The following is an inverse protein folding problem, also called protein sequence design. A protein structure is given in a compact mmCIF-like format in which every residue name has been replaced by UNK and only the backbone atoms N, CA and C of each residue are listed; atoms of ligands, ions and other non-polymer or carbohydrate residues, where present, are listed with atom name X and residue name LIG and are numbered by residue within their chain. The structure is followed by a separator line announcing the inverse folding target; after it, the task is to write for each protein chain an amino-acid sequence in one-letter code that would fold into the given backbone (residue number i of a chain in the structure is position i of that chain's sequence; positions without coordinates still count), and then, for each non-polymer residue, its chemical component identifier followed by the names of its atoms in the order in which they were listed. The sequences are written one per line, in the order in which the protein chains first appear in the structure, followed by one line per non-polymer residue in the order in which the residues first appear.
data_IF_400912295823
#
_entry.id   IF_400912295823
#
_cell.length_a   1.000
_cell.length_b   1.000
_cell.length_c   1.000
_cell.angle_alpha   90.00
_cell.angle_beta   90.00
_cell.angle_gamma   90.00
#
_symmetry.space_group_name_H-M   'P 1'
#
loop_
_entity.id
_entity.type
_entity.pdbx_description
1 polymer ?
#
# COMPACT_ATOMS: atom_id res chain seq x y z
N UNK A 1 -21.17 -55.09 60.37
CA UNK A 1 -22.60 -54.70 60.05
C UNK A 1 -22.43 -53.62 58.76
N UNK A 2 -22.77 -54.14 57.71
CA UNK A 2 -22.54 -53.55 56.08
C UNK A 2 -23.38 -52.61 55.64
N UNK A 3 -23.25 -51.77 55.86
CA UNK A 3 -23.86 -50.05 55.21
C UNK A 3 -24.32 -50.06 53.51
N UNK A 4 -25.27 -50.57 53.64
CA UNK A 4 -26.19 -50.98 51.75
C UNK A 4 -25.92 -49.23 51.65
N UNK A 5 -25.02 -49.40 50.24
CA UNK A 5 -24.96 -47.88 49.90
C UNK A 5 -26.32 -48.34 48.91
N UNK A 6 -27.27 -47.71 49.07
CA UNK A 6 -28.53 -47.64 48.31
C UNK A 6 -28.30 -47.47 46.76
N UNK A 7 -28.38 -48.10 45.97
CA UNK A 7 -27.85 -48.08 44.25
C UNK A 7 -28.94 -46.52 43.73
N UNK A 8 -29.98 -46.23 44.35
CA UNK A 8 -30.63 -45.32 43.92
C UNK A 8 -30.48 -43.73 44.10
N UNK A 9 -29.38 -43.43 45.50
CA UNK A 9 -28.48 -42.32 45.18
C UNK A 9 -27.37 -42.41 44.02
N UNK A 10 -26.96 -43.22 43.49
CA UNK A 10 -26.06 -43.37 42.48
C UNK A 10 -27.16 -43.09 40.75
N UNK A 11 -28.06 -43.49 40.45
CA UNK A 11 -29.35 -42.92 39.85
C UNK A 11 -29.41 -41.67 39.60
N UNK A 12 -29.78 -41.39 40.90
CA UNK A 12 -30.39 -40.04 41.21
C UNK A 12 -29.23 -38.55 40.78
N UNK A 13 -27.76 -38.90 40.85
CA UNK A 13 -26.39 -37.66 40.77
C UNK A 13 -26.25 -37.79 39.18
N UNK A 14 -26.33 -39.61 38.66
CA UNK A 14 -26.07 -39.45 37.08
C UNK A 14 -27.20 -38.96 36.48
N UNK A 15 -28.10 -38.43 36.23
CA UNK A 15 -29.50 -38.00 36.32
C UNK A 15 -29.59 -36.55 36.20
N UNK A 16 -29.17 -36.07 37.53
CA UNK A 16 -28.92 -34.58 37.19
C UNK A 16 -27.39 -33.89 36.82
N UNK A 17 -26.57 -35.11 36.32
CA UNK A 17 -25.45 -34.91 35.22
C UNK A 17 -25.68 -34.57 33.96
N UNK A 18 -27.10 -35.50 33.50
CA UNK A 18 -27.46 -35.52 32.14
C UNK A 18 -28.18 -34.37 31.79
N UNK A 19 -29.14 -34.15 32.97
CA UNK A 19 -29.76 -32.03 32.48
C UNK A 19 -29.19 -31.14 32.42
N UNK A 20 -27.80 -31.45 33.00
CA UNK A 20 -26.56 -29.94 33.03
C UNK A 20 -26.37 -29.89 31.37
N UNK A 21 -25.99 -30.96 30.91
CA UNK A 21 -25.68 -31.36 29.39
C UNK A 21 -26.21 -30.83 28.62
N UNK A 22 -27.76 -31.03 28.58
CA UNK A 22 -28.52 -30.26 27.50
C UNK A 22 -28.94 -28.84 27.33
N UNK A 23 -28.47 -27.89 28.34
CA UNK A 23 -28.26 -26.35 27.92
C UNK A 23 -27.41 -25.98 26.73
N UNK A 24 -26.52 -26.69 26.21
CA UNK A 24 -25.00 -25.93 25.47
C UNK A 24 -24.84 -26.55 24.32
N UNK A 25 -26.02 -27.47 23.94
CA UNK A 25 -25.45 -27.88 22.57
C UNK A 25 -26.29 -27.52 21.32
N UNK A 26 -27.14 -26.20 21.54
CA UNK A 26 -28.23 -25.55 20.44
C UNK A 26 -28.16 -23.87 20.17
N UNK A 27 -26.51 -23.42 20.82
CA UNK A 27 -26.11 -22.04 20.58
C UNK A 27 -25.97 -22.34 18.45
N UNK A 28 -26.61 -21.95 18.25
CA UNK A 28 -26.48 -21.39 16.52
C UNK A 28 -25.58 -20.70 16.22
N UNK A 29 -24.31 -20.65 16.07
CA UNK A 29 -23.52 -19.65 15.54
C UNK A 29 -24.50 -18.80 14.82
N UNK A 30 -24.06 -17.26 14.82
CA UNK A 30 -24.58 -16.12 14.31
C UNK A 30 -23.82 -16.43 13.36
N UNK A 31 -24.77 -16.17 11.90
CA UNK A 31 -23.63 -15.84 10.86
C UNK A 31 -22.63 -14.89 10.46
N UNK A 32 -21.76 -15.07 10.56
CA UNK A 32 -20.86 -13.87 10.49
C UNK A 32 -21.17 -12.64 10.16
N UNK A 33 -20.85 -11.25 10.69
CA UNK A 33 -21.40 -9.85 10.13
C UNK A 33 -21.04 -10.22 8.48
N UNK A 34 -21.88 -9.75 7.51
CA UNK A 34 -21.60 -10.04 6.01
C UNK A 34 -20.31 -10.91 5.57
N UNK A 35 -20.90 -11.85 6.03
CA UNK A 35 -19.93 -13.48 5.83
C UNK A 35 -18.44 -13.13 6.09
N UNK A 36 -17.83 -12.52 7.36
CA UNK A 36 -17.24 -11.96 7.57
C UNK A 36 -15.86 -13.38 8.02
N UNK A 37 -15.10 -14.56 7.57
CA UNK A 37 -14.36 -15.21 8.24
C UNK A 37 -13.20 -14.93 8.27
N UNK A 38 -12.77 -15.17 9.55
CA UNK A 38 -11.44 -14.75 10.03
C UNK A 38 -10.94 -16.07 9.87
N UNK A 39 -10.13 -15.82 8.59
CA UNK A 39 -8.88 -16.99 8.61
C UNK A 39 -8.10 -16.41 8.35
N UNK A 40 -7.32 -18.31 8.70
CA UNK A 40 -6.05 -17.73 8.57
C UNK A 40 -4.64 -17.46 7.52
N UNK A 41 -5.74 -17.18 6.41
CA UNK A 41 -5.45 -16.81 4.88
C UNK A 41 -4.31 -15.90 4.65
N UNK A 42 -3.11 -15.87 4.21
CA UNK A 42 -2.37 -15.21 3.87
C UNK A 42 -2.23 -14.32 2.81
N UNK A 43 -3.72 -14.22 2.32
CA UNK A 43 -4.15 -13.19 1.46
C UNK A 43 -3.39 -11.39 1.71
N UNK A 44 -3.61 -11.11 2.76
CA UNK A 44 -3.41 -9.66 2.69
C UNK A 44 -2.31 -9.73 3.58
N UNK A 45 -1.14 -11.01 3.46
CA UNK A 45 0.23 -10.54 4.32
C UNK A 45 1.00 -11.47 3.30
N UNK A 46 2.54 -10.89 3.01
CA UNK A 46 3.89 -11.70 2.67
C UNK A 46 4.72 -11.20 3.82
N UNK A 47 5.95 -12.32 3.34
CA UNK A 47 7.14 -12.29 4.90
C UNK A 47 8.41 -11.82 3.31
N UNK A 48 9.12 -11.16 3.70
CA UNK A 48 10.53 -10.92 3.09
C UNK A 48 11.73 -11.04 4.03
N UNK A 49 12.79 -11.48 3.45
CA UNK A 49 14.39 -11.45 4.31
C UNK A 49 15.01 -10.62 4.06
N UNK A 50 14.20 -9.29 4.16
CA UNK A 50 14.97 -8.24 4.51
C UNK A 50 14.37 -7.22 5.58
N UNK A 51 15.14 -6.18 6.42
CA UNK A 51 14.40 -5.45 7.52
C UNK A 51 13.31 -4.55 6.72
N UNK A 52 12.54 -4.09 8.00
CA UNK A 52 11.04 -3.49 7.55
C UNK A 52 11.08 -2.20 6.75
N UNK A 53 12.22 -1.43 6.79
CA UNK A 53 12.50 0.08 6.23
C UNK A 53 12.57 -0.46 4.41
N UNK A 54 13.41 -1.74 4.40
CA UNK A 54 13.99 -2.27 3.26
C UNK A 54 12.47 -2.69 2.76
N UNK A 55 12.24 -3.71 2.97
CA UNK A 55 10.04 -3.74 2.71
C UNK A 55 9.66 -2.61 1.99
N UNK A 56 9.06 -1.73 3.22
CA UNK A 56 8.08 -1.03 3.01
C UNK A 56 8.72 0.07 1.97
N UNK A 57 10.22 0.32 1.39
CA UNK A 57 10.55 1.42 0.51
C UNK A 57 10.49 0.16 -1.14
N UNK A 58 11.10 -0.86 -1.14
CA UNK A 58 10.48 -1.61 -1.92
C UNK A 58 8.42 -1.91 -2.14
N UNK A 59 8.05 -1.57 -0.85
CA UNK A 59 6.64 -1.67 -1.45
C UNK A 59 5.91 -0.18 -2.00
N UNK A 60 6.77 1.41 -1.52
CA UNK A 60 6.38 2.18 -2.28
C UNK A 60 6.98 2.14 -3.36
N UNK A 61 7.93 1.40 -3.23
CA UNK A 61 8.61 1.58 -5.51
C UNK A 61 7.53 0.72 -6.13
N UNK A 62 7.50 -0.13 -5.57
CA UNK A 62 6.09 -1.07 -6.00
C UNK A 62 4.85 -0.46 -6.40
N UNK A 63 4.20 0.67 -5.81
CA UNK A 63 3.05 1.35 -5.97
C UNK A 63 3.65 2.44 -6.57
N UNK A 64 4.29 3.09 -6.32
CA UNK A 64 4.81 4.15 -7.05
C UNK A 64 5.13 3.26 -9.00
N UNK A 65 5.61 2.53 -9.24
CA UNK A 65 5.52 2.32 -10.53
C UNK A 65 4.54 1.64 -10.82
N UNK A 66 3.44 1.33 -10.11
CA UNK A 66 1.46 0.93 -10.91
C UNK A 66 1.42 2.20 -10.82
N UNK A 67 1.75 3.59 -10.68
CA UNK A 67 1.18 4.72 -10.88
C UNK A 67 -0.09 5.15 -9.51
N UNK A 68 0.41 4.34 -8.35
CA UNK A 68 -0.43 5.03 -7.04
C UNK A 68 0.32 6.36 -6.68
N UNK A 69 -0.52 7.21 -6.39
CA UNK A 69 -0.09 8.41 -5.51
C UNK A 69 0.30 8.38 -4.24
N UNK A 70 1.67 8.15 -3.53
CA UNK A 70 1.78 8.09 -2.04
C UNK A 70 1.18 9.69 -1.64
N UNK A 71 0.12 9.13 -0.26
CA UNK A 71 -0.01 9.93 0.11
C UNK A 71 0.40 10.12 1.82
N UNK A 72 0.67 8.82 2.52
CA UNK A 72 1.03 8.99 3.78
C UNK A 72 2.33 7.96 3.57
N UNK A 73 3.49 8.37 4.08
CA UNK A 73 4.88 7.84 4.71
C UNK A 73 5.17 7.95 5.85
N UNK A 74 5.23 7.01 6.90
CA UNK A 74 5.47 6.81 8.19
C UNK A 74 6.95 5.90 8.18
N UNK A 75 7.19 5.53 7.64
CA UNK A 75 8.48 4.61 7.42
C UNK A 75 8.14 3.39 7.75
N UNK A 76 7.30 3.04 8.61
CA UNK A 76 6.58 1.54 8.99
C UNK A 76 5.29 1.35 7.94
N UNK A 77 4.74 2.29 7.69
CA UNK A 77 3.45 2.53 7.42
C UNK A 77 3.24 3.33 5.81
N UNK A 78 2.46 3.13 5.07
CA UNK A 78 2.59 3.85 3.48
C UNK A 78 0.76 3.97 3.70
N UNK A 79 0.42 4.86 2.91
CA UNK A 79 -0.82 4.83 2.27
C UNK A 79 -0.64 5.14 0.62
N UNK A 80 -1.38 4.73 -0.26
CA UNK A 80 -1.54 5.24 -1.56
C UNK A 80 -2.51 5.10 -2.13
N UNK A 81 -2.76 5.56 -2.96
CA UNK A 81 -4.22 6.21 -3.94
C UNK A 81 -4.08 5.79 -5.16
N UNK A 82 -5.10 5.21 -6.06
CA UNK A 82 -5.12 5.59 -7.92
C UNK A 82 -6.44 5.38 -8.02
N UNK A 83 -6.79 6.38 -8.62
CA UNK A 83 -7.67 7.08 -9.16
C UNK A 83 -8.34 6.43 -10.75
N UNK A 84 -9.64 6.05 -10.85
CA UNK A 84 -9.97 5.18 -11.93
C UNK A 84 -10.91 6.21 -12.52
N UNK A 85 -11.30 6.17 -13.71
CA UNK A 85 -12.83 6.86 -14.19
C UNK A 85 -13.17 6.04 -15.25
N UNK A 86 -13.82 4.78 -15.43
CA UNK A 86 -14.18 3.93 -15.84
C UNK A 86 -15.46 4.47 -17.21
N UNK A 87 -16.12 5.22 -16.89
CA UNK A 87 -17.21 5.92 -17.45
C UNK A 87 -17.19 6.94 -16.78
N UNK A 88 -17.75 8.24 -17.58
CA UNK A 88 -17.42 9.88 -17.40
C UNK A 88 -17.78 9.98 -16.23
N UNK A 89 -19.24 9.56 -15.55
CA UNK A 89 -19.75 9.85 -14.11
C UNK A 89 -19.22 8.99 -13.73
N UNK A 90 -18.48 7.73 -13.43
CA UNK A 90 -18.32 6.93 -12.56
C UNK A 90 -16.33 7.35 -12.15
N UNK A 91 -16.65 7.17 -10.76
CA UNK A 91 -14.94 7.69 -10.80
C UNK A 91 -14.82 6.55 -9.30
N UNK A 92 -14.02 5.82 -9.33
CA UNK A 92 -13.34 4.69 -8.50
C UNK A 92 -12.05 5.44 -8.09
N UNK A 93 -11.62 5.32 -6.78
CA UNK A 93 -10.52 4.83 -6.16
C UNK A 93 -10.11 3.71 -5.03
N UNK A 94 -9.11 2.94 -5.83
CA UNK A 94 -8.45 2.28 -4.89
C UNK A 94 -7.26 3.07 -4.28
N UNK A 95 -7.92 2.79 -2.43
CA UNK A 95 -6.71 3.01 -1.62
C UNK A 95 -6.18 1.85 -0.78
N UNK A 96 -4.97 1.58 -0.85
CA UNK A 96 -3.68 0.73 -0.23
C UNK A 96 -3.55 1.41 0.93
N UNK A 97 -3.37 0.40 1.52
CA UNK A 97 -2.68 0.90 3.24
C UNK A 97 -1.79 -0.35 3.48
N UNK A 98 -0.31 -0.16 3.50
CA UNK A 98 0.73 -1.36 3.79
C UNK A 98 1.29 -0.87 4.93
N UNK A 99 1.35 -2.12 6.12
CA UNK A 99 2.21 -1.76 7.04
C UNK A 99 3.50 -2.95 6.86
N UNK A 100 4.88 -2.36 7.27
CA UNK A 100 5.90 -3.28 7.11
C UNK A 100 5.87 -3.27 8.85
N UNK A 101 6.69 -4.95 9.56
CA UNK A 101 6.76 -5.45 10.84
C UNK A 101 7.75 -6.04 10.99
N UNK A 102 8.62 -5.69 11.89
CA UNK A 102 9.88 -6.67 12.34
C UNK A 102 9.15 -8.08 12.18
N UNK A 103 9.77 -9.09 12.32
CA UNK A 103 9.45 -10.81 12.38
C UNK A 103 10.00 -11.39 13.65
N UNK A 104 9.55 -11.88 14.13
CA UNK A 104 10.70 -12.77 15.14
C UNK A 104 11.81 -14.06 14.30
N UNK A 105 12.56 -14.01 14.37
CA UNK A 105 13.83 -14.74 13.87
C UNK A 105 14.05 -13.76 12.34
N UNK A 106 14.01 -12.26 12.42
CA UNK A 106 14.75 -11.84 11.11
C UNK A 106 14.02 -11.77 10.12
N UNK A 107 14.08 -10.46 9.77
CA UNK A 107 13.48 -9.97 7.92
C UNK A 107 11.99 -8.96 8.65
N UNK A 108 10.86 -9.32 7.57
CA UNK A 108 9.76 -8.29 7.74
C UNK A 108 8.46 -9.02 7.36
N UNK A 109 7.32 -8.95 8.08
CA UNK A 109 6.22 -8.94 7.49
C UNK A 109 5.52 -7.82 6.68
N UNK A 110 5.10 -8.05 5.98
CA UNK A 110 4.23 -6.67 5.13
C UNK A 110 2.54 -7.08 4.80
N UNK A 111 2.04 -6.34 5.61
CA UNK A 111 0.64 -6.10 5.76
C UNK A 111 -0.15 -5.25 4.82
N UNK A 112 -0.65 -6.17 3.74
CA UNK A 112 -1.38 -4.66 2.80
C UNK A 112 -3.59 -5.01 2.90
N UNK A 113 -3.67 -3.72 3.17
CA UNK A 113 -5.23 -3.70 2.57
C UNK A 113 -5.36 -3.03 1.43
N UNK A 114 -6.14 -3.26 0.63
CA UNK A 114 -7.36 -2.47 -0.24
C UNK A 114 -8.40 -1.87 -0.15
N UNK A 115 -9.17 -1.21 -0.58
CA UNK A 115 -10.24 -0.50 -0.25
C UNK A 115 -10.40 0.19 -1.80
N UNK A 116 -11.80 -0.31 -2.15
CA UNK A 116 -12.16 0.59 -3.30
C UNK A 116 -13.54 1.25 -3.06
N UNK A 117 -13.37 2.76 -3.05
CA UNK A 117 -14.49 3.25 -3.35
C UNK A 117 -14.65 3.86 -4.77
N UNK A 118 -16.37 3.46 -4.15
CA UNK A 118 -17.08 3.86 -6.11
C UNK A 118 -18.02 5.44 -5.59
N UNK A 119 -17.85 6.38 -6.54
CA UNK A 119 -18.52 7.65 -6.70
C UNK A 119 -19.15 8.12 -7.37
N UNK A 120 -20.27 8.17 -7.83
CA UNK A 120 -20.81 8.60 -8.64
C UNK A 120 -21.73 10.60 -8.73
N UNK A 121 -21.60 11.29 -9.79
CA UNK A 121 -21.75 12.36 -9.56
C UNK A 121 -23.67 12.37 -9.22
N UNK A 122 -23.92 13.08 -8.27
CA UNK A 122 -25.54 13.45 -7.95
C UNK A 122 -25.52 15.05 -8.50
N UNK A 123 -26.01 15.44 -9.49
CA UNK A 123 -26.80 16.24 -10.20
C UNK A 123 -28.15 16.65 -9.60
N UNK A 124 -28.10 17.60 -8.52
CA UNK A 124 -29.23 17.82 -7.81
C UNK A 124 -29.83 19.08 -8.30
N UNK A 125 -30.26 19.44 -9.20
CA UNK A 125 -30.65 20.85 -9.37
C UNK A 125 -31.57 21.61 -8.77
N UNK A 126 -31.26 22.25 -7.65
CA UNK A 126 -32.00 23.44 -7.08
C UNK A 126 -32.34 24.68 -7.95
N UNK A 127 -33.57 24.77 -8.35
CA UNK A 127 -34.09 25.64 -8.79
C UNK A 127 -34.64 26.63 -7.74
N UNK A 128 -34.21 27.96 -7.87
CA UNK A 128 -34.81 28.95 -6.83
C UNK A 128 -35.94 30.05 -7.53
N UNK A 129 -36.91 29.59 -7.67
CA UNK A 129 -38.01 30.30 -7.72
C UNK A 129 -38.21 31.86 -7.04
N UNK A 130 -37.73 32.76 -7.59
CA UNK A 130 -37.59 34.26 -7.31
C UNK A 130 -39.11 35.05 -7.63
N UNK A 131 -40.32 34.89 -7.11
CA UNK A 131 -41.53 35.35 -7.40
C UNK A 131 -41.43 36.73 -7.67
N UNK A 132 -41.60 37.68 -8.63
CA UNK A 132 -42.00 39.30 -9.00
C UNK A 132 -43.55 39.34 -8.98
N UNK A 133 -43.94 39.92 -8.13
CA UNK A 133 -45.81 39.54 -7.82
C UNK A 133 -45.66 40.88 -9.43
N UNK A 134 -45.86 40.79 -10.21
CA UNK A 134 -47.24 41.55 -11.38
C UNK A 134 -46.60 41.68 -12.99
N UNK A 135 -45.54 40.98 -13.30
CA UNK A 135 -45.03 40.93 -14.56
C UNK A 135 -44.26 39.60 -15.00
N UNK A 136 -45.12 38.85 -15.51
CA UNK A 136 -44.65 37.24 -15.49
C UNK A 136 -42.94 36.66 -15.28
N UNK A 137 -42.87 35.27 -14.58
CA UNK A 137 -41.79 34.51 -14.32
C UNK A 137 -40.86 34.55 -15.04
N UNK A 138 -39.71 34.64 -15.09
CA UNK A 138 -38.73 34.31 -15.53
C UNK A 138 -37.80 33.67 -15.19
N UNK A 139 -37.84 32.68 -15.39
CA UNK A 139 -37.18 31.34 -14.46
C UNK A 139 -36.03 31.10 -15.65
N UNK A 140 -34.74 31.95 -15.28
CA UNK A 140 -33.69 31.34 -15.28
C UNK A 140 -32.74 30.43 -14.49
N UNK A 141 -31.99 29.96 -15.46
CA UNK A 141 -31.18 27.97 -14.89
C UNK A 141 -30.20 29.26 -14.79
N UNK A 142 -29.67 29.57 -13.57
CA UNK A 142 -28.24 29.51 -13.09
C UNK A 142 -28.03 28.17 -12.89
N UNK A 143 -27.36 27.53 -13.81
CA UNK A 143 -26.42 26.52 -13.58
C UNK A 143 -25.42 26.25 -13.07
N UNK A 144 -24.64 26.38 -12.27
CA UNK A 144 -23.62 25.67 -11.75
C UNK A 144 -23.66 24.40 -11.70
N UNK A 145 -23.23 23.94 -13.41
CA UNK A 145 -22.51 22.39 -13.49
C UNK A 145 -21.66 21.69 -12.78
N UNK A 146 -21.58 21.91 -10.97
CA UNK A 146 -20.66 21.19 -10.13
C UNK A 146 -21.89 19.93 -9.77
N UNK A 147 -21.42 18.87 -10.47
CA UNK A 147 -22.05 17.48 -9.95
C UNK A 147 -21.40 17.40 -8.56
N UNK A 148 -22.36 17.03 -7.42
CA UNK A 148 -21.55 16.73 -6.15
C UNK A 148 -21.49 15.19 -6.22
N UNK A 149 -19.72 15.08 -6.25
CA UNK A 149 -19.14 13.15 -6.04
C UNK A 149 -19.41 12.85 -4.71
N UNK A 150 -21.23 12.08 -4.31
CA UNK A 150 -21.64 11.00 -3.61
C UNK A 150 -20.87 9.67 -3.46
N UNK A 151 -19.99 9.20 -2.39
CA UNK A 151 -19.49 8.26 -2.31
C UNK A 151 -20.72 7.04 -1.91
N UNK A 152 -20.85 6.29 -3.23
CA UNK A 152 -22.01 5.14 -3.38
C UNK A 152 -21.71 4.14 -2.70
N UNK A 153 -20.75 3.94 -2.33
CA UNK A 153 -20.16 2.15 -2.21
C UNK A 153 -18.92 2.36 -1.91
N UNK A 154 -18.38 1.31 -0.89
CA UNK A 154 -16.82 1.21 -0.32
C UNK A 154 -16.77 -0.36 -0.26
N UNK A 155 -16.14 -0.76 -0.65
CA UNK A 155 -15.72 -2.17 -0.65
C UNK A 155 -13.62 -2.44 -0.17
N UNK A 156 -14.04 -3.84 0.59
CA UNK A 156 -12.86 -4.04 0.56
C UNK A 156 -12.35 -5.24 -0.90
N UNK A 157 -11.30 -4.78 -1.05
CA UNK A 157 -10.37 -5.73 -2.57
C UNK A 157 -9.92 -7.18 -1.51
N UNK A 158 -11.10 -8.25 -2.17
CA UNK A 158 -10.57 -9.38 -1.71
C UNK A 158 -10.15 -10.77 -2.63
N UNK A 159 -9.74 -9.85 -3.78
CA UNK A 159 -9.80 -10.37 -5.20
C UNK A 159 -7.98 -10.99 -4.68
N UNK A 160 -7.70 -12.49 -4.41
CA UNK A 160 -6.36 -12.95 -4.01
C UNK A 160 -5.10 -12.61 -5.47
N UNK A 161 -5.62 -12.45 -6.92
CA UNK A 161 -4.82 -12.96 -7.58
C UNK A 161 -4.34 -10.97 -7.41
N UNK A 162 -4.90 -9.96 -7.17
CA UNK A 162 -4.47 -8.96 -6.97
C UNK A 162 -3.50 -8.60 -5.82
N UNK A 163 -3.83 -9.26 -4.77
CA UNK A 163 -2.81 -9.59 -3.80
C UNK A 163 -1.63 -9.95 -4.44
N UNK A 164 -1.44 -11.31 -5.09
CA UNK A 164 -0.61 -12.11 -5.50
C UNK A 164 0.30 -11.50 -6.60
N UNK A 165 -0.35 -10.53 -7.00
CA UNK A 165 0.63 -9.79 -7.81
C UNK A 165 1.62 -8.32 -7.64
N UNK A 166 0.49 -7.82 -6.63
CA UNK A 166 1.14 -6.71 -5.70
C UNK A 166 2.34 -7.05 -4.64
N UNK A 167 2.52 -8.52 -4.28
CA UNK A 167 3.77 -8.88 -3.42
C UNK A 167 4.55 -9.06 -4.67
N UNK A 168 4.62 -9.85 -5.92
CA UNK A 168 5.31 -10.13 -7.04
C UNK A 168 6.02 -8.86 -7.45
N UNK A 169 5.29 -7.49 -7.23
CA UNK A 169 5.71 -6.46 -7.23
C UNK A 169 6.30 -5.76 -6.23
N UNK A 170 6.55 -6.50 -4.97
CA UNK A 170 7.04 -5.64 -3.96
C UNK A 170 8.26 -6.70 -3.78
N UNK A 171 8.36 -7.84 -4.26
CA UNK A 171 9.40 -8.78 -3.95
C UNK A 171 10.80 -8.39 -5.35
N UNK A 172 10.39 -7.78 -6.58
CA UNK A 172 11.02 -7.17 -7.81
C UNK A 172 11.75 -5.61 -7.37
N UNK A 173 11.09 -5.14 -6.01
CA UNK A 173 11.87 -4.16 -5.45
C UNK A 173 12.38 -4.13 -4.51
N UNK A 174 13.14 -5.43 -4.22
CA UNK A 174 13.23 -5.84 -3.03
C UNK A 174 15.31 -5.99 -3.75
N UNK A 175 15.95 -5.43 -3.01
CA UNK A 175 17.64 -5.18 -3.40
C UNK A 175 17.83 -7.15 -3.48
N UNK A 176 18.54 -7.43 -4.81
CA UNK A 176 19.18 -8.45 -4.76
C UNK A 176 20.52 -8.57 -4.43
N UNK A 177 21.13 -9.44 -3.44
CA UNK A 177 22.76 -9.27 -3.31
C UNK A 177 23.39 -9.14 -4.42
N UNK A 178 22.55 -9.63 -5.88
CA UNK A 178 23.31 -9.90 -7.03
C UNK A 178 23.68 -8.57 -7.71
N UNK A 179 22.79 -7.16 -7.02
CA UNK A 179 23.46 -5.94 -7.58
C UNK A 179 24.12 -4.82 -6.98
N UNK A 180 24.82 -5.19 -5.77
CA UNK A 180 25.76 -4.79 -5.03
C UNK A 180 27.10 -5.83 -5.82
N UNK A 181 27.50 -5.20 -7.14
CA UNK A 181 28.65 -5.66 -7.48
C UNK A 181 29.46 -4.53 -6.52
N UNK A 182 31.23 -4.70 -6.14
CA UNK A 182 31.53 -3.03 -5.66
C UNK A 182 31.00 -2.25 -5.39
N UNK A 183 30.94 -1.43 -4.94
CA UNK A 183 30.68 -0.03 -5.33
C UNK A 183 32.03 0.52 -6.14
N UNK A 184 31.85 0.91 -7.30
CA UNK A 184 32.63 1.42 -7.94
C UNK A 184 34.09 2.14 -7.05
N UNK A 185 35.31 1.95 -6.86
CA UNK A 185 35.71 3.00 -5.68
C UNK A 185 35.87 4.16 -6.13
N UNK A 186 35.62 4.94 -5.09
CA UNK A 186 35.30 6.66 -5.39
C UNK A 186 36.23 7.02 -6.77
N UNK A 187 35.83 7.81 -7.62
CA UNK A 187 35.80 8.54 -8.77
C UNK A 187 37.06 9.21 -8.45
N UNK A 188 39.13 8.59 -8.41
CA UNK A 188 40.25 8.89 -7.92
C UNK A 188 40.10 9.95 -9.47
N UNK A 189 39.66 11.39 -9.39
CA UNK A 189 39.44 12.42 -10.13
C UNK A 189 41.35 12.34 -10.05
N UNK A 190 41.84 11.88 -10.90
CA UNK A 190 43.47 12.00 -11.41
C UNK A 190 43.02 13.51 -11.63
N UNK A 191 43.51 14.02 -10.97
CA UNK A 191 44.47 15.42 -10.96
C UNK A 191 44.95 15.80 -12.51
N UNK A 192 44.27 16.29 -12.99
CA UNK A 192 44.13 16.68 -14.42
C UNK A 192 46.37 17.07 -14.38
N UNK A 193 47.07 15.91 -15.01
CA UNK A 193 48.47 16.49 -15.25
C UNK A 193 48.88 17.91 -15.09
N UNK A 194 49.53 18.06 -14.38
CA UNK A 194 49.85 20.01 -14.24
C UNK A 194 50.53 20.29 -15.26
N UNK A 195 50.00 21.08 -16.39
CA UNK A 195 50.58 21.91 -17.57
C UNK A 195 52.29 21.64 -17.49
N UNK A 196 52.75 20.77 -18.69
CA UNK A 196 53.96 20.58 -18.69
C UNK A 196 54.59 22.17 -18.86
N UNK A 197 55.77 22.75 -18.41
CA UNK A 197 56.69 24.17 -18.13
C UNK A 197 56.99 24.33 -19.74
N UNK A 198 57.15 25.07 -20.85
CA UNK A 198 57.45 24.94 -21.62
C UNK A 198 58.79 25.12 -22.18
N UNK A 199 59.11 24.37 -22.84
CA UNK A 199 60.59 23.87 -22.67
C UNK A 199 61.26 25.28 -23.15
N UNK A 200 62.34 25.20 -22.73
CA UNK A 200 63.68 26.42 -23.08
C UNK A 200 63.62 26.66 -24.54
N UNK A 201 63.28 27.47 -25.29
CA UNK A 201 63.66 28.37 -26.28
C UNK A 201 65.06 28.02 -26.85
N UNK A 202 65.36 27.01 -27.48
CA UNK A 202 66.44 27.20 -28.23
C UNK A 202 67.25 28.58 -28.28
N UNK A 203 68.50 29.24 -28.62
CA UNK A 203 69.27 30.01 -28.38
C UNK A 203 69.11 29.97 -30.29
N UNK A 204 68.64 31.24 -30.89
CA UNK A 204 68.58 31.57 -31.87
C UNK A 204 70.11 31.54 -32.77
N UNK A 205 70.88 30.37 -33.81
CA UNK A 205 72.02 30.56 -34.31
C UNK A 205 72.01 31.64 -34.87
N UNK A 206 73.17 32.59 -34.80
CA UNK A 206 73.20 33.70 -35.86
C UNK A 206 73.11 33.27 -36.82
N UNK A 207 73.30 33.54 -38.23
CA UNK A 207 73.81 33.14 -39.39
C UNK A 207 74.66 34.07 -39.87
N UNK A 208 75.25 35.07 -39.50
CA UNK A 208 76.32 35.97 -39.73
C UNK A 208 77.45 35.92 -38.66
N UNK A 209 77.94 35.30 -38.00
CA UNK A 209 78.78 34.90 -37.10
C UNK A 209 80.52 34.58 -38.40
N UNK A 210 81.48 35.36 -37.87
CA UNK A 210 82.19 35.18 -39.38
C UNK A 210 83.40 34.32 -38.79
N UNK A 211 83.73 32.85 -39.69
CA UNK A 211 84.53 32.07 -39.26
C UNK A 211 85.80 32.12 -39.34
N UNK A 212 86.54 31.72 -37.68
CA UNK A 212 88.00 31.97 -37.31
C UNK A 212 88.67 31.47 -38.31
N UNK A 213 89.81 31.86 -38.78
CA UNK A 213 90.97 31.28 -39.48
C UNK A 213 91.63 30.33 -38.68
#
# INVERSE_FOLDING_TARGET
MQRARSPFRALAVLGLAATLAACGFNRKSEPPPLGETFGADDTYSRTYAVPPATACEATRRALLGQGYVIGKNDGDTLQATKSFQPESDIHTQLKVRATCLAQPGGGAIVFVNAVQDRYVLNTSVKSASVGVSMIGSVSLPIGTSGGDLVRVATNTVQNQDFYRRFFERVAAFIPSTEGLGPAPPPAVFETLPDPEPPAPLAPLVDPDAPEPR
#
